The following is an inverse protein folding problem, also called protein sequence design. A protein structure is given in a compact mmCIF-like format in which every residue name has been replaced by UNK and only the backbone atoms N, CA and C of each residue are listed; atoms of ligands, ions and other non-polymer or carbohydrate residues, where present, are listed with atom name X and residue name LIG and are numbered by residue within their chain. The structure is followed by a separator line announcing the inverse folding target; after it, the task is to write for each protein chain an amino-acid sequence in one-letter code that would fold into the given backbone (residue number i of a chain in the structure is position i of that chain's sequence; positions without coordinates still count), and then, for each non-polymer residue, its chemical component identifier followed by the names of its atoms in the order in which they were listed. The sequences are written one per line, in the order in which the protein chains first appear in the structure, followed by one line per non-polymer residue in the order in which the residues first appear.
data_IF_817818128316
#
_entry.id   IF_817818128316
#
_cell.length_a   1.000
_cell.length_b   1.000
_cell.length_c   1.000
_cell.angle_alpha   90.00
_cell.angle_beta   90.00
_cell.angle_gamma   90.00
#
_symmetry.space_group_name_H-M   'P 1'
#
loop_
_entity.id
_entity.type
_entity.pdbx_description
1 polymer ?
#
# COMPACT_ATOMS: atom_id res chain seq x y z
N UNK A 1 -10.20 1.72 -23.27
CA UNK A 1 -8.75 2.63 -23.84
C UNK A 1 -8.79 3.18 -22.15
N UNK A 2 -8.73 4.47 -21.84
CA UNK A 2 -8.51 5.32 -20.81
C UNK A 2 -9.00 4.31 -19.19
N UNK A 3 -10.33 3.77 -19.30
CA UNK A 3 -10.83 2.77 -18.32
C UNK A 3 -9.94 1.17 -18.18
N UNK A 4 -9.35 0.69 -19.36
CA UNK A 4 -8.79 -0.68 -19.76
C UNK A 4 -7.04 0.20 -18.11
N UNK A 5 -6.37 0.86 -19.14
CA UNK A 5 -5.48 1.47 -18.40
C UNK A 5 -5.64 1.83 -17.00
N UNK A 6 -6.67 1.96 -16.63
CA UNK A 6 -7.26 2.41 -15.04
C UNK A 6 -6.49 1.64 -14.34
N UNK A 7 -6.65 0.10 -14.42
CA UNK A 7 -6.34 -0.98 -13.06
C UNK A 7 -5.29 -1.27 -12.91
N UNK A 8 -4.54 -1.43 -14.23
CA UNK A 8 -3.06 -1.28 -14.11
C UNK A 8 -2.77 0.31 -13.45
N UNK A 9 -3.15 1.16 -13.81
CA UNK A 9 -2.68 2.18 -13.50
C UNK A 9 -2.97 2.53 -12.08
N UNK A 10 -3.66 1.99 -11.40
CA UNK A 10 -3.86 2.38 -9.93
C UNK A 10 -3.34 1.34 -8.90
N UNK A 11 -2.62 0.36 -9.34
CA UNK A 11 -1.45 -0.76 -8.83
C UNK A 11 -0.21 0.23 -9.14
N UNK A 12 -0.21 1.08 -10.35
CA UNK A 12 1.50 1.69 -10.52
C UNK A 12 0.79 3.10 -9.44
N UNK A 13 0.46 3.99 -9.51
CA UNK A 13 -0.13 5.01 -8.78
C UNK A 13 0.08 4.51 -7.03
N UNK A 14 -0.44 3.42 -6.77
CA UNK A 14 -0.31 3.06 -5.54
C UNK A 14 1.50 2.86 -4.73
N UNK A 15 2.12 2.38 -5.72
CA UNK A 15 3.27 2.01 -5.40
C UNK A 15 4.49 2.95 -5.82
N UNK A 16 3.83 4.23 -6.56
CA UNK A 16 4.95 4.99 -6.84
C UNK A 16 5.66 5.86 -6.11
N UNK A 17 5.51 6.16 -5.26
CA UNK A 17 6.13 6.69 -3.89
C UNK A 17 7.39 5.54 -3.82
N UNK A 18 7.06 4.28 -4.44
CA UNK A 18 8.12 3.49 -3.75
C UNK A 18 9.28 2.86 -4.55
N UNK A 19 8.64 3.01 -5.99
CA UNK A 19 9.33 2.48 -7.08
C UNK A 19 9.62 3.58 -8.64
N UNK A 20 10.05 3.42 -9.16
CA UNK A 20 10.43 4.44 -10.46
C UNK A 20 8.84 3.94 -10.77
N UNK A 21 8.23 4.84 -11.49
CA UNK A 21 7.45 5.00 -12.46
C UNK A 21 7.39 6.04 -13.45
N UNK A 22 7.78 5.43 -14.69
CA UNK A 22 7.71 6.83 -15.64
C UNK A 22 6.63 6.87 -16.41
N UNK A 23 5.25 6.06 -15.74
CA UNK A 23 4.35 7.03 -16.67
C UNK A 23 3.19 7.56 -15.67
N UNK A 24 4.04 7.51 -14.25
CA UNK A 24 3.04 8.38 -13.47
C UNK A 24 4.40 9.35 -12.50
N UNK A 25 4.42 9.94 -13.33
CA UNK A 25 5.72 11.08 -12.30
C UNK A 25 5.51 11.75 -11.57
N UNK A 26 4.34 12.51 -11.92
CA UNK A 26 3.86 13.44 -10.80
C UNK A 26 3.03 13.12 -9.44
N UNK A 27 2.35 11.56 -9.74
CA UNK A 27 2.33 10.53 -8.91
C UNK A 27 2.75 10.12 -8.39
N UNK A 28 4.33 9.34 -8.89
CA UNK A 28 5.41 9.01 -8.33
C UNK A 28 6.12 10.23 -7.10
N UNK A 29 6.04 11.38 -7.37
CA UNK A 29 6.79 12.72 -6.62
C UNK A 29 5.51 12.65 -5.76
N UNK A 30 4.48 12.94 -5.89
CA UNK A 30 3.58 13.48 -4.80
C UNK A 30 3.51 12.56 -3.88
N UNK A 31 3.67 10.58 -3.75
CA UNK A 31 3.88 9.51 -3.21
C UNK A 31 5.23 9.32 -2.14
N UNK A 32 6.04 9.90 -2.96
CA UNK A 32 7.62 10.06 -2.35
C UNK A 32 7.70 10.93 -1.39
N UNK A 33 6.80 12.19 -2.06
CA UNK A 33 6.42 13.75 -0.84
C UNK A 33 5.97 13.18 0.76
N UNK A 34 4.80 12.59 0.28
CA UNK A 34 4.35 11.67 1.48
C UNK A 34 4.76 11.24 2.77
N UNK A 35 5.93 9.95 2.08
CA UNK A 35 6.92 9.31 2.25
C UNK A 35 7.81 10.08 3.27
N UNK A 36 8.24 10.87 2.63
CA UNK A 36 9.51 12.16 3.16
C UNK A 36 8.89 12.44 4.37
N UNK A 37 7.64 12.78 3.94
CA UNK A 37 7.18 14.30 5.10
C UNK A 37 6.42 13.21 6.39
N UNK A 38 6.12 11.70 6.42
CA UNK A 38 6.16 11.06 7.48
C UNK A 38 6.90 10.80 8.28
N UNK A 39 8.67 10.62 7.50
CA UNK A 39 9.29 10.84 8.60
C UNK A 39 10.32 12.17 8.62
N UNK A 40 10.12 13.43 8.01
CA UNK A 40 10.53 14.41 8.85
C UNK A 40 9.72 14.96 9.74
N UNK A 41 8.49 14.43 9.89
CA UNK A 41 7.29 15.09 10.54
C UNK A 41 7.14 14.11 12.07
N UNK A 42 7.89 12.79 12.20
CA UNK A 42 8.22 11.80 12.97
C UNK A 42 9.48 12.37 13.69
N UNK A 43 10.56 12.98 13.14
CA UNK A 43 11.44 13.68 13.78
C UNK A 43 11.12 15.11 14.34
N UNK A 44 10.05 15.59 14.04
CA UNK A 44 9.61 17.03 14.51
C UNK A 44 8.41 16.68 15.73
N UNK A 45 8.15 15.95 15.57
CA UNK A 45 6.91 15.53 16.78
C UNK A 45 7.25 14.58 17.37
N UNK A 46 8.18 13.86 17.51
CA UNK A 46 8.94 12.84 18.44
C UNK A 46 9.33 13.26 19.68
N UNK A 47 10.13 14.28 19.97
CA UNK A 47 9.60 15.14 21.24
C UNK A 47 8.60 15.51 22.08
N UNK A 48 7.15 15.55 21.15
CA UNK A 48 5.96 15.60 21.45
C UNK A 48 5.15 14.29 22.01
N UNK A 49 5.90 12.96 21.77
CA UNK A 49 5.23 12.09 21.76
C UNK A 49 4.25 11.91 21.08
N UNK A 50 4.50 12.21 19.37
CA UNK A 50 3.20 11.78 18.46
C UNK A 50 4.23 11.17 17.22
N UNK A 51 3.65 9.81 17.26
CA UNK A 51 4.06 9.07 16.07
C UNK A 51 3.40 8.97 14.65
N UNK A 52 4.27 8.92 13.97
CA UNK A 52 4.25 9.54 12.44
C UNK A 52 4.59 8.19 11.40
N UNK A 53 3.34 7.78 11.10
CA UNK A 53 3.69 6.56 10.25
C UNK A 53 3.06 6.41 9.16
N UNK A 54 3.31 5.93 7.79
CA UNK A 54 2.73 5.86 6.39
C UNK A 54 2.52 4.40 6.13
N UNK A 55 0.99 4.06 6.00
CA UNK A 55 0.46 3.25 5.26
C UNK A 55 0.11 3.22 3.36
N UNK A 56 0.76 1.81 2.64
CA UNK A 56 1.03 2.03 1.73
C UNK A 56 0.29 0.72 0.95
N UNK A 57 -0.94 0.80 0.88
CA UNK A 57 -1.55 -0.48 0.52
C UNK A 57 -0.90 -0.63 -1.20
N UNK A 58 -1.04 -1.95 -1.82
CA UNK A 58 -1.14 -1.83 -3.27
C UNK A 58 -1.98 -2.28 -3.53
N UNK A 59 -2.84 -3.25 -4.77
CA UNK A 59 -4.27 -3.46 -4.80
C UNK A 59 -4.88 -4.11 -4.00
N UNK A 60 -5.67 -3.58 -3.46
CA UNK A 60 -6.73 -3.81 -1.88
C UNK A 60 -7.87 -5.07 -2.80
N UNK A 61 -8.62 -5.84 -2.64
CA UNK A 61 -9.70 -6.55 -3.05
C UNK A 61 -11.18 -6.19 -2.24
N UNK A 62 -11.31 -5.03 -3.07
CA UNK A 62 -12.85 -4.30 -2.54
C UNK A 62 -13.28 -4.35 -3.90
N UNK A 63 -14.69 -4.10 -3.76
CA UNK A 63 -15.80 -3.91 -4.57
C UNK A 63 -15.72 -3.33 -5.94
N UNK A 64 -15.35 -1.82 -5.55
CA UNK A 64 -14.80 -1.02 -6.42
C UNK A 64 -13.67 -1.70 -7.55
N UNK A 65 -13.00 -2.74 -7.06
CA UNK A 65 -11.88 -3.30 -7.83
C UNK A 65 -11.97 -4.89 -8.15
N UNK A 66 -13.42 -5.32 -7.95
CA UNK A 66 -13.59 -6.97 -8.17
C UNK A 66 -13.51 -7.18 -9.61
N UNK A 67 -13.37 -6.51 -10.81
CA UNK A 67 -13.69 -7.04 -12.13
C UNK A 67 -11.93 -6.82 -12.16
N UNK A 68 -11.00 -6.12 -11.78
CA UNK A 68 -9.57 -6.56 -11.89
C UNK A 68 -9.00 -7.37 -11.23
N UNK A 69 -9.94 -8.11 -9.98
CA UNK A 69 -8.69 -9.20 -9.50
C UNK A 69 -8.40 -10.83 -10.17
N UNK A 70 -7.37 -10.64 -9.66
CA UNK A 70 -6.86 -12.06 -10.37
C UNK A 70 -7.99 -13.25 -9.63
N UNK A 71 -7.79 -14.34 -10.95
CA UNK A 71 -8.46 -15.62 -10.06
C UNK A 71 -7.46 -16.08 -8.42
N UNK A 72 -8.89 -16.61 -7.80
CA UNK A 72 -8.20 -17.00 -6.53
C UNK A 72 -7.83 -18.77 -6.52
N UNK A 73 -8.33 -19.53 -7.95
CA UNK A 73 -7.51 -20.44 -8.49
C UNK A 73 -6.69 -20.21 -9.59
N UNK A 74 -5.57 -21.13 -9.22
CA UNK A 74 -4.49 -20.96 -10.66
C UNK A 74 -5.08 -21.93 -11.92
N UNK A 75 -4.02 -22.11 -13.27
CA UNK A 75 -4.69 -23.07 -13.79
C UNK A 75 -5.03 -24.66 -14.17
N UNK A 76 -4.16 -24.56 -13.20
CA UNK A 76 -3.83 -26.65 -13.03
C UNK A 76 -4.86 -26.54 -11.58
N UNK A 77 -5.34 -25.65 -11.42
CA UNK A 77 -6.84 -25.94 -10.08
C UNK A 77 -6.59 -25.97 -8.96
N UNK A 78 -5.50 -25.68 -8.60
CA UNK A 78 -4.66 -25.50 -7.34
C UNK A 78 -5.23 -23.81 -6.74
N UNK A 79 -5.18 -23.57 -5.48
CA UNK A 79 -5.76 -22.55 -5.15
C UNK A 79 -4.27 -21.75 -4.83
N UNK A 80 -4.77 -20.36 -5.37
CA UNK A 80 -3.35 -18.98 -5.18
C UNK A 80 -2.72 -19.00 -3.85
N UNK A 81 -1.40 -19.53 -3.37
CA UNK A 81 -1.14 -18.63 -2.20
C UNK A 81 -1.75 -17.33 -1.42
N UNK A 82 -1.70 -17.26 0.15
CA UNK A 82 -2.65 -16.31 0.53
C UNK A 82 -1.85 -14.78 0.24
N UNK A 83 -0.41 -15.13 0.30
CA UNK A 83 0.49 -14.23 0.52
C UNK A 83 0.75 -13.49 -0.89
N UNK A 84 0.15 -14.40 -2.32
CA UNK A 84 0.18 -14.04 -3.80
C UNK A 84 -1.22 -13.53 -4.28
N UNK A 85 -2.31 -13.22 -3.16
CA UNK A 85 -3.60 -12.47 -3.70
C UNK A 85 -3.67 -11.30 -2.74
N UNK A 86 -3.95 -10.17 -3.29
CA UNK A 86 -4.63 -8.69 -2.99
C UNK A 86 -5.02 -9.26 -1.79
N UNK A 87 -4.44 -8.12 -0.44
CA UNK A 87 -4.93 -7.89 0.64
C UNK A 87 -6.34 -7.84 0.82
N UNK A 88 -7.55 -7.99 1.53
CA UNK A 88 -8.23 -7.40 2.19
C UNK A 88 -8.55 -6.45 2.85
N UNK A 89 -9.80 -5.14 2.48
CA UNK A 89 -9.24 -3.70 2.85
C UNK A 89 -9.34 -4.18 4.90
N UNK A 90 -9.82 -5.26 5.25
CA UNK A 90 -9.58 -5.82 6.88
C UNK A 90 -7.89 -5.75 7.13
N UNK A 91 -7.31 -6.65 6.06
CA UNK A 91 -5.73 -6.31 6.71
C UNK A 91 -4.79 -4.97 6.83
N UNK A 92 -5.75 -3.53 6.06
CA UNK A 92 -5.49 -2.40 6.32
C UNK A 92 -5.73 -1.64 7.21
N UNK A 93 -7.21 -2.15 7.63
CA UNK A 93 -7.63 -1.59 8.77
C UNK A 93 -7.35 -2.43 10.61
N UNK A 94 -7.01 -3.21 10.35
CA UNK A 94 -6.12 -3.92 11.65
C UNK A 94 -4.81 -3.73 11.83
N UNK A 95 -3.98 -3.33 10.63
CA UNK A 95 -2.47 -2.56 10.77
C UNK A 95 -2.82 -1.12 11.08
N UNK A 96 -3.71 -0.20 10.71
CA UNK A 96 -4.17 1.06 10.85
C UNK A 96 -4.40 1.24 12.09
N UNK A 97 -5.34 0.28 13.24
CA UNK A 97 -5.92 -0.13 14.41
C UNK A 97 -4.57 -0.08 15.13
N UNK A 98 -3.47 -1.23 14.92
CA UNK A 98 -2.16 -1.57 15.72
C UNK A 98 -1.24 -0.11 15.96
N UNK A 99 -1.68 0.35 14.94
CA UNK A 99 0.08 1.88 14.72
C UNK A 99 -1.20 2.78 15.85
N UNK A 100 -2.44 2.88 15.78
CA UNK A 100 -3.43 3.93 16.69
C UNK A 100 -3.09 3.34 18.29
N UNK A 101 -2.70 2.16 18.47
CA UNK A 101 -2.88 1.37 19.92
C UNK A 101 -1.35 2.01 20.46
N UNK A 102 -1.32 1.75 21.47
CA UNK A 102 -0.07 1.66 22.64
C UNK A 102 0.85 0.49 22.56
N UNK A 103 0.80 -0.45 21.52
CA UNK A 103 1.66 -1.47 21.36
C UNK A 103 2.76 -1.02 20.37
N UNK A 104 2.20 0.19 19.70
CA UNK A 104 3.16 0.38 18.41
C UNK A 104 3.79 1.74 19.14
N UNK A 105 3.80 2.28 20.43
CA UNK A 105 4.70 3.14 20.64
C UNK A 105 6.06 3.71 20.37
N UNK A 106 6.79 2.85 20.16
CA UNK A 106 7.62 2.86 19.50
C UNK A 106 8.13 2.66 18.13
N UNK A 107 7.06 3.15 17.29
CA UNK A 107 7.22 2.54 16.19
C UNK A 107 6.81 4.18 15.44
N UNK A 108 7.82 4.90 14.49
CA UNK A 108 7.70 5.92 14.25
C UNK A 108 8.43 6.44 13.21
N UNK A 109 8.16 7.49 12.02
CA UNK A 109 8.60 7.55 10.95
C UNK A 109 8.81 6.30 9.87
N UNK A 110 7.63 5.02 9.94
CA UNK A 110 8.20 3.91 9.28
C UNK A 110 7.10 3.83 8.51
N UNK A 111 7.60 3.07 7.09
CA UNK A 111 6.35 2.88 5.84
C UNK A 111 6.40 1.50 5.90
N UNK A 112 4.97 1.23 5.66
CA UNK A 112 4.74 -0.13 6.32
C UNK A 112 3.36 -0.09 4.73
N UNK A 113 4.14 -1.26 4.02
CA UNK A 113 3.64 -1.98 2.81
C UNK A 113 2.79 -2.80 2.85
N UNK A 114 1.50 -2.80 2.74
CA UNK A 114 0.58 -3.84 2.30
C UNK A 114 0.38 -4.11 1.00
N UNK A 115 0.32 -5.41 0.50
CA UNK A 115 0.08 -5.85 -0.91
C UNK A 115 0.58 -7.05 -0.88
N UNK A 116 0.10 -8.05 -2.56
CA UNK A 116 0.62 -9.01 -2.84
C UNK A 116 2.29 -9.50 -3.10
N UNK A 117 2.63 -10.31 -2.93
CA UNK A 117 3.81 -10.89 -3.63
C UNK A 117 4.44 -10.80 -5.13
N UNK A 118 3.74 -10.77 -5.37
CA UNK A 118 3.42 -10.47 -7.03
C UNK A 118 3.50 -9.29 -6.94
N UNK A 119 3.22 -8.14 -6.89
CA UNK A 119 3.64 -6.89 -6.84
C UNK A 119 4.76 -6.66 -6.35
N UNK A 120 5.80 -7.53 -5.99
CA UNK A 120 7.08 -6.90 -5.77
C UNK A 120 8.23 -7.54 -6.94
N UNK A 121 7.21 -8.00 -7.66
CA UNK A 121 8.13 -8.70 -8.73
C UNK A 121 8.33 -7.27 -10.33
#
# INVERSE_FOLDING_TARGET
TLRNSSAASDVYKRQAGMRLSPAFVHYGAAKAGVINLTKSLAVCWGPHNINVNCIAPGLTATEGVSQWLPSKIKDDGSPVPHLEYPPDPEHVAELATFLASSSSSHISGELFPIRALTELA
#
